data_IF_272557078607
#
_entry.id   IF_272557078607
#
_cell.length_a   1.000
_cell.length_b   1.000
_cell.length_c   1.000
_cell.angle_alpha   90.00
_cell.angle_beta   90.00
_cell.angle_gamma   90.00
#
_symmetry.space_group_name_H-M   'P 1'
#
loop_
_entity.id
_entity.type
_entity.pdbx_description
1 polymer ?
#
# COMPACT_ATOMS: atom_id res chain seq x y z
N UNK A 1 -16.68 16.26 -26.30
CA UNK A 1 -16.63 17.45 -27.27
C UNK A 1 -18.71 18.63 -27.01
N UNK A 2 -18.06 19.81 -26.79
CA UNK A 2 -19.06 20.66 -26.63
C UNK A 2 -19.22 22.00 -27.38
N UNK A 3 -20.46 21.84 -28.55
CA UNK A 3 -20.48 23.05 -29.56
C UNK A 3 -21.94 23.88 -28.78
N UNK A 4 -21.16 25.60 -28.80
CA UNK A 4 -22.17 26.34 -29.09
C UNK A 4 -22.83 27.20 -30.45
N UNK A 5 -23.89 26.45 -30.78
CA UNK A 5 -24.21 27.13 -32.07
C UNK A 5 -25.08 28.05 -31.73
N UNK A 6 -24.84 29.16 -32.37
CA UNK A 6 -26.03 30.53 -32.34
C UNK A 6 -26.55 31.28 -33.57
N UNK A 7 -28.14 31.36 -33.54
CA UNK A 7 -27.97 32.20 -34.37
C UNK A 7 -28.66 33.60 -34.46
N UNK A 8 -28.04 34.52 -34.71
CA UNK A 8 -28.22 35.78 -34.19
C UNK A 8 -28.71 36.48 -35.28
N UNK A 9 -29.04 36.26 -36.32
CA UNK A 9 -29.55 36.66 -37.56
C UNK A 9 -30.94 36.26 -37.76
N UNK A 10 -31.22 36.33 -39.34
CA UNK A 10 -32.53 35.44 -39.58
C UNK A 10 -32.59 34.37 -39.44
N UNK A 11 -34.23 33.40 -39.65
CA UNK A 11 -34.30 32.62 -39.89
C UNK A 11 -33.45 31.69 -40.86
N UNK A 12 -32.65 30.57 -40.12
CA UNK A 12 -31.80 29.99 -41.13
C UNK A 12 -32.27 28.72 -41.82
N UNK A 13 -31.86 28.29 -42.59
CA UNK A 13 -32.50 27.18 -43.49
C UNK A 13 -31.53 26.06 -43.95
N UNK A 14 -31.81 25.09 -43.71
CA UNK A 14 -30.85 23.51 -43.76
C UNK A 14 -29.40 23.76 -42.79
N UNK A 15 -29.87 24.15 -42.01
CA UNK A 15 -28.27 24.23 -40.94
C UNK A 15 -27.86 22.83 -41.44
N UNK A 16 -26.36 22.95 -41.36
CA UNK A 16 -25.26 21.32 -41.82
C UNK A 16 -24.03 22.29 -40.59
N UNK A 17 -23.94 21.47 -39.47
CA UNK A 17 -22.46 20.92 -38.97
C UNK A 17 -21.83 20.19 -39.71
N UNK A 18 -20.59 20.80 -40.07
CA UNK A 18 -19.32 20.03 -40.43
C UNK A 18 -18.27 19.70 -39.17
N UNK A 19 -17.95 18.75 -38.74
CA UNK A 19 -17.15 18.55 -38.28
C UNK A 19 -15.35 17.48 -38.65
N UNK A 20 -14.50 18.34 -38.60
CA UNK A 20 -13.19 17.62 -39.32
C UNK A 20 -12.33 17.08 -38.20
N UNK A 21 -12.51 15.78 -37.61
CA UNK A 21 -11.59 14.95 -36.98
C UNK A 21 -10.31 13.97 -37.08
N UNK A 22 -9.38 13.93 -36.30
CA UNK A 22 -8.31 13.07 -36.40
C UNK A 22 -8.93 11.72 -36.84
N UNK A 23 -8.26 10.89 -37.47
CA UNK A 23 -8.81 9.38 -38.09
C UNK A 23 -9.29 8.72 -36.56
N UNK A 24 -8.07 8.82 -35.79
CA UNK A 24 -8.40 8.38 -34.21
C UNK A 24 -9.35 8.22 -33.75
N UNK A 25 -10.43 9.19 -33.58
CA UNK A 25 -12.07 9.42 -33.39
C UNK A 25 -12.91 8.91 -34.38
N UNK A 26 -13.83 7.85 -33.78
CA UNK A 26 -14.91 7.49 -34.28
C UNK A 26 -16.14 8.22 -33.62
N UNK A 27 -17.22 8.30 -34.77
CA UNK A 27 -18.38 8.98 -34.30
C UNK A 27 -19.15 8.35 -32.86
N UNK A 28 -19.49 8.13 -32.34
CA UNK A 28 -20.33 7.17 -31.41
C UNK A 28 -21.83 7.71 -30.87
N UNK A 29 -22.70 9.37 -31.19
CA UNK A 29 -23.28 10.10 -30.75
C UNK A 29 -23.76 11.45 -30.65
N UNK A 30 -24.79 12.16 -30.62
CA UNK A 30 -24.86 13.77 -30.15
C UNK A 30 -25.67 13.73 -29.24
N UNK A 31 -25.80 14.20 -28.63
CA UNK A 31 -27.01 15.22 -27.32
C UNK A 31 -27.05 16.41 -27.68
N UNK A 32 -28.10 16.91 -27.22
CA UNK A 32 -28.56 18.28 -26.59
C UNK A 32 -28.83 18.64 -25.17
N UNK A 33 -27.71 19.59 -24.37
CA UNK A 33 -27.62 19.90 -23.33
C UNK A 33 -28.47 20.50 -22.67
N UNK A 34 -29.67 21.20 -23.61
CA UNK A 34 -30.67 22.15 -22.93
C UNK A 34 -31.85 21.23 -22.71
N UNK A 35 -32.61 20.58 -21.96
CA UNK A 35 -33.95 19.97 -21.72
C UNK A 35 -34.98 20.55 -22.53
N UNK A 36 -35.49 22.19 -22.69
CA UNK A 36 -35.78 22.67 -23.31
C UNK A 36 -36.17 23.46 -24.60
N UNK A 37 -34.75 22.96 -25.21
CA UNK A 37 -34.46 23.27 -26.75
C UNK A 37 -34.94 21.82 -27.28
N UNK A 38 -36.86 21.92 -27.85
CA UNK A 38 -36.63 20.56 -28.67
C UNK A 38 -36.37 20.63 -30.11
N UNK A 39 -35.48 21.20 -30.66
CA UNK A 39 -34.31 21.16 -31.20
C UNK A 39 -33.29 19.82 -31.90
N UNK A 40 -33.99 18.97 -33.37
CA UNK A 40 -33.57 17.38 -33.23
C UNK A 40 -31.88 18.26 -33.98
N UNK A 41 -31.01 17.07 -33.35
CA UNK A 41 -29.47 16.76 -34.13
C UNK A 41 -29.43 15.82 -34.60
N UNK A 42 -29.47 15.26 -35.53
CA UNK A 42 -29.03 14.39 -36.31
C UNK A 42 -27.84 13.98 -37.13
N UNK A 43 -26.47 13.35 -36.67
CA UNK A 43 -25.13 13.16 -37.33
C UNK A 43 -25.19 12.36 -37.91
N UNK A 44 -24.24 11.75 -39.16
CA UNK A 44 -23.60 10.55 -39.98
C UNK A 44 -22.20 10.82 -40.07
N UNK A 45 -21.68 9.84 -39.83
CA UNK A 45 -20.03 10.00 -40.08
C UNK A 45 -19.77 9.65 -41.71
N UNK A 46 -19.52 10.68 -42.50
CA UNK A 46 -19.62 10.82 -44.20
C UNK A 46 -18.15 9.46 -44.40
N UNK A 47 -18.42 8.93 -45.87
CA UNK A 47 -17.60 8.08 -46.64
C UNK A 47 -15.89 8.23 -46.35
N UNK A 48 -14.91 7.26 -45.63
CA UNK A 48 -13.65 7.38 -46.01
C UNK A 48 -12.92 7.44 -46.83
N UNK A 49 -12.71 8.83 -47.36
CA UNK A 49 -11.69 9.01 -48.87
C UNK A 49 -10.51 8.63 -47.88
N UNK A 50 -9.57 7.63 -48.92
CA UNK A 50 -8.62 7.12 -48.39
C UNK A 50 -7.53 8.39 -48.62
N UNK A 51 -7.55 9.17 -49.15
CA UNK A 51 -6.65 10.42 -49.52
C UNK A 51 -6.99 11.17 -47.93
N UNK A 52 -7.67 11.60 -47.42
CA UNK A 52 -8.07 12.83 -46.99
C UNK A 52 -7.13 12.02 -45.08
N UNK A 53 -6.76 12.98 -44.45
CA UNK A 53 -6.10 13.05 -43.42
C UNK A 53 -7.00 12.76 -42.12
N UNK A 54 -8.47 13.09 -42.22
CA UNK A 54 -9.65 13.33 -41.54
C UNK A 54 -10.82 12.87 -41.84
N UNK A 55 -11.51 12.27 -40.54
CA UNK A 55 -12.75 12.16 -41.12
C UNK A 55 -13.41 13.10 -40.97
N UNK A 56 -14.60 12.77 -41.69
CA UNK A 56 -15.87 14.47 -41.34
C UNK A 56 -16.86 13.73 -40.71
N UNK A 57 -17.23 14.29 -39.98
CA UNK A 57 -18.56 14.17 -39.80
C UNK A 57 -20.31 15.24 -40.19
N UNK A 58 -21.29 14.63 -40.47
CA UNK A 58 -22.20 15.80 -40.95
C UNK A 58 -23.33 15.79 -40.22
N UNK A 59 -23.67 16.56 -39.53
CA UNK A 59 -24.46 17.01 -38.65
C UNK A 59 -25.90 18.61 -39.29
N UNK A 60 -26.77 17.48 -39.51
CA UNK A 60 -28.18 18.57 -39.94
C UNK A 60 -28.26 18.96 -38.11
N UNK A 61 -28.71 20.08 -38.09
CA UNK A 61 -29.45 20.67 -36.66
C UNK A 61 -30.73 21.82 -37.45
N UNK A 62 -31.81 21.33 -36.42
CA UNK A 62 -33.25 21.99 -36.49
C UNK A 62 -33.95 21.91 -37.83
N UNK A 63 -33.72 20.95 -38.62
CA UNK A 63 -33.92 20.52 -40.38
C UNK A 63 -35.40 20.74 -40.46
N UNK A 64 -36.00 22.03 -40.99
CA UNK A 64 -35.90 22.72 -42.14
C UNK A 64 -34.69 24.32 -41.70
N UNK A 65 -35.24 24.47 -40.56
CA UNK A 65 -35.24 25.79 -39.94
C UNK A 65 -34.63 26.06 -38.22
N UNK A 66 -33.74 26.43 -38.28
CA UNK A 66 -33.24 27.17 -37.42
C UNK A 66 -33.24 28.40 -37.07
N UNK A 67 -34.09 28.83 -36.08
CA UNK A 67 -35.08 30.26 -36.13
C UNK A 67 -34.14 31.38 -35.39
N UNK A 68 -34.69 32.60 -35.69
CA UNK A 68 -33.89 33.85 -35.64
C UNK A 68 -33.47 34.07 -33.85
N UNK A 69 -32.81 34.16 -33.46
CA UNK A 69 -32.39 34.37 -32.12
C UNK A 69 -32.14 32.43 -30.95
N UNK A 70 -32.28 31.69 -31.42
CA UNK A 70 -32.10 30.11 -31.16
C UNK A 70 -30.14 30.01 -31.05
N UNK A 71 -30.55 29.37 -29.72
CA UNK A 71 -29.57 28.96 -29.29
C UNK A 71 -29.53 27.53 -28.72
N UNK A 72 -28.49 26.95 -29.03
CA UNK A 72 -27.99 25.21 -28.68
C UNK A 72 -26.95 25.15 -28.71
N UNK A 73 -26.70 24.09 -27.60
CA UNK A 73 -25.65 23.46 -26.96
C UNK A 73 -25.76 21.86 -27.37
N UNK A 74 -24.57 21.54 -28.28
CA UNK A 74 -24.19 20.27 -28.73
C UNK A 74 -23.41 19.33 -28.21
N UNK A 75 -23.60 18.06 -27.72
CA UNK A 75 -22.66 17.30 -27.08
C UNK A 75 -22.18 16.47 -27.83
N UNK A 76 -21.03 16.12 -28.66
CA UNK A 76 -20.59 15.75 -29.47
C UNK A 76 -19.39 14.07 -28.78
N UNK A 77 -19.97 12.69 -28.82
CA UNK A 77 -18.87 11.67 -28.13
C UNK A 77 -18.59 11.18 -29.43
N UNK A 78 -17.65 10.96 -28.81
CA UNK A 78 -16.68 9.76 -29.98
C UNK A 78 -15.74 8.81 -28.98
N UNK A 79 -15.43 7.75 -29.82
CA UNK A 79 -14.50 6.37 -28.59
C UNK A 79 -12.93 7.20 -29.51
N UNK A 80 -11.76 6.17 -29.29
CA UNK A 80 -10.78 6.21 -29.93
C UNK A 80 -10.58 4.78 -29.78
N UNK A 81 -10.01 5.09 -31.66
CA UNK A 81 -9.74 3.86 -31.91
C UNK A 81 -8.14 3.10 -31.57
N UNK A 82 -8.45 1.80 -31.08
CA UNK A 82 -7.33 1.14 -30.74
C UNK A 82 -6.18 1.21 -32.49
N UNK A 83 -4.85 1.65 -31.99
CA UNK A 83 -3.69 1.38 -32.35
C UNK A 83 -3.60 2.51 -33.16
N UNK A 84 -4.59 3.78 -32.81
CA UNK A 84 -4.48 5.05 -33.78
C UNK A 84 -2.82 5.87 -33.21
N UNK A 85 -2.02 5.90 -33.99
CA UNK A 85 -1.17 6.93 -33.67
C UNK A 85 -1.35 8.10 -33.69
N UNK A 86 -1.39 8.84 -32.56
CA UNK A 86 -1.79 10.20 -31.73
C UNK A 86 -0.10 11.70 -32.34
N UNK A 87 -0.61 12.85 -32.82
CA UNK A 87 0.35 13.81 -32.60
C UNK A 87 0.27 14.55 -31.00
N UNK A 88 1.03 15.37 -31.08
CA UNK A 88 1.01 15.95 -29.82
C UNK A 88 -0.34 16.81 -29.30
N UNK A 89 -0.64 17.11 -30.38
CA UNK A 89 -2.65 17.55 -29.93
C UNK A 89 -3.07 17.36 -31.13
N UNK A 90 -4.53 16.87 -30.59
CA UNK A 90 -5.82 16.67 -31.33
C UNK A 90 -6.02 17.94 -31.85
N UNK A 91 -6.56 18.49 -32.93
CA UNK A 91 -6.68 19.27 -33.81
C UNK A 91 -8.53 19.01 -34.08
N UNK A 92 -9.10 19.92 -33.78
CA UNK A 92 -10.49 19.67 -34.20
C UNK A 92 -11.35 20.94 -34.88
N UNK A 93 -11.53 20.70 -36.16
CA UNK A 93 -12.29 22.10 -36.59
C UNK A 93 -14.15 21.87 -37.06
N UNK A 94 -14.29 22.61 -36.56
CA UNK A 94 -15.50 23.25 -37.06
C UNK A 94 -16.19 24.09 -37.97
N UNK A 95 -17.28 23.96 -38.63
CA UNK A 95 -17.78 24.65 -39.68
C UNK A 95 -19.39 24.46 -39.92
N UNK A 96 -19.67 25.53 -39.78
CA UNK A 96 -21.47 25.38 -40.21
C UNK A 96 -21.50 26.04 -41.14
N UNK A 97 -22.60 25.32 -42.13
CA UNK A 97 -23.45 25.96 -43.44
C UNK A 97 -24.91 26.71 -43.39
N UNK A 98 -25.61 27.22 -44.26
CA UNK A 98 -26.88 27.36 -43.88
C UNK A 98 -27.07 27.80 -45.35
N UNK A 99 -28.51 27.22 -46.43
CA UNK A 99 -28.89 27.42 -47.57
C UNK A 99 -29.26 28.95 -48.03
N UNK A 100 -29.27 29.96 -46.84
CA UNK A 100 -29.85 30.98 -47.17
C UNK A 100 -28.95 32.73 -46.66
N UNK A 101 -27.20 31.43 -46.67
CA UNK A 101 -26.59 33.08 -46.00
C UNK A 101 -25.68 33.46 -47.05
N UNK A 102 -25.18 35.02 -46.96
CA UNK A 102 -24.47 35.23 -48.00
C UNK A 102 -23.19 34.92 -48.48
N UNK A 103 -22.24 34.40 -49.24
CA UNK A 103 -20.90 34.50 -49.15
C UNK A 103 -19.58 35.07 -48.63
N UNK A 104 -20.38 36.45 -47.99
CA UNK A 104 -19.57 37.81 -47.21
C UNK A 104 -19.73 37.60 -45.53
N UNK A 105 -20.31 36.69 -45.48
CA UNK A 105 -20.71 36.69 -44.10
C UNK A 105 -20.22 35.03 -43.24
N UNK A 106 -19.78 34.22 -44.06
CA UNK A 106 -18.85 33.23 -43.52
C UNK A 106 -18.08 33.11 -42.51
N UNK A 107 -17.09 33.91 -42.15
CA UNK A 107 -16.22 34.28 -41.37
C UNK A 107 -16.30 33.76 -39.49
N UNK A 108 -17.62 33.86 -39.42
CA UNK A 108 -17.92 33.29 -37.69
C UNK A 108 -18.46 32.21 -37.82
N UNK A 109 -18.66 31.58 -38.92
CA UNK A 109 -19.49 30.09 -38.80
C UNK A 109 -18.06 29.02 -38.72
N UNK A 110 -16.98 29.22 -38.60
CA UNK A 110 -15.87 28.75 -38.22
C UNK A 110 -15.28 28.38 -36.96
N UNK A 111 -15.12 27.13 -36.36
CA UNK A 111 -14.16 27.21 -35.06
C UNK A 111 -13.15 26.39 -34.74
N UNK A 112 -12.10 26.53 -34.72
CA UNK A 112 -10.90 25.48 -34.19
C UNK A 112 -10.77 25.14 -32.61
N UNK A 113 -10.44 24.18 -32.32
CA UNK A 113 -9.74 23.95 -31.22
C UNK A 113 -8.59 22.86 -31.19
N UNK A 114 -7.79 22.92 -30.52
CA UNK A 114 -6.59 21.68 -30.07
C UNK A 114 -6.68 21.49 -28.43
N UNK A 115 -6.98 19.81 -28.41
CA UNK A 115 -6.64 19.17 -27.21
C UNK A 115 -5.46 18.42 -26.92
N UNK A 116 -4.61 18.95 -26.35
CA UNK A 116 -3.37 18.02 -25.90
C UNK A 116 -3.36 16.96 -25.62
N UNK A 117 -2.76 16.06 -26.13
CA UNK A 117 -2.74 14.29 -26.08
C UNK A 117 -1.51 13.90 -24.90
N UNK A 118 -2.07 13.48 -23.75
CA UNK A 118 -1.31 13.03 -22.85
C UNK A 118 -1.57 11.37 -22.77
N UNK A 119 -0.47 10.44 -22.65
CA UNK A 119 -0.08 9.20 -22.47
C UNK A 119 -0.26 8.72 -20.90
N UNK A 120 -1.37 7.70 -20.29
CA UNK A 120 -1.73 7.23 -19.09
C UNK A 120 -0.14 6.09 -19.02
N UNK A 121 0.80 6.50 -18.17
CA UNK A 121 1.18 5.18 -17.22
C UNK A 121 1.05 4.39 -16.08
N UNK A 122 0.83 3.18 -16.15
CA UNK A 122 0.56 2.46 -14.92
C UNK A 122 1.50 2.35 -13.91
N UNK A 123 2.17 2.75 -13.17
CA UNK A 123 2.83 2.37 -12.19
C UNK A 123 3.12 2.03 -10.90
N UNK A 124 2.88 0.66 -10.05
CA UNK A 124 2.27 0.00 -9.28
C UNK A 124 3.89 -0.14 -8.43
N UNK A 125 3.76 0.03 -7.32
CA UNK A 125 4.80 -0.29 -6.66
C UNK A 125 4.52 -0.53 -5.41
N UNK A 126 5.53 -1.60 -4.66
CA UNK A 126 5.08 -2.35 -3.08
C UNK A 126 6.15 -3.28 -2.83
N UNK A 127 6.34 -3.03 -1.25
CA UNK A 127 7.04 -3.07 -0.65
C UNK A 127 6.87 -4.78 -0.33
N UNK A 128 8.26 -5.83 -0.44
CA UNK A 128 7.91 -7.50 -0.17
C UNK A 128 8.10 -7.95 1.39
N UNK A 129 7.04 -8.66 1.54
CA UNK A 129 7.03 -9.52 2.83
C UNK A 129 8.73 -9.90 3.24
N UNK A 130 9.09 -10.67 1.98
CA UNK A 130 10.73 -11.20 2.56
C UNK A 130 11.74 -10.36 2.73
N UNK A 131 11.42 -8.78 3.15
CA UNK A 131 12.41 -7.93 3.79
C UNK A 131 12.40 -7.93 5.05
N UNK A 132 13.62 -7.68 5.55
CA UNK A 132 13.94 -6.99 6.85
C UNK A 132 12.73 -6.88 7.90
N UNK A 133 12.04 -7.10 8.80
CA UNK A 133 10.85 -6.33 8.88
C UNK A 133 11.49 -6.10 10.60
N UNK A 134 12.13 -7.00 11.62
CA UNK A 134 12.41 -6.79 12.68
C UNK A 134 13.96 -7.17 12.60
N UNK A 135 14.80 -6.50 14.05
CA UNK A 135 16.30 -7.05 14.39
C UNK A 135 16.44 -6.47 15.59
N UNK A 136 16.69 -6.87 16.64
CA UNK A 136 17.17 -7.11 17.57
C UNK A 136 18.66 -7.19 18.48
N UNK A 137 19.15 -6.13 18.99
CA UNK A 137 20.40 -6.10 19.94
C UNK A 137 19.92 -6.32 21.05
N UNK A 138 21.00 -7.22 22.01
CA UNK A 138 21.59 -7.84 23.11
C UNK A 138 22.54 -7.62 23.65
N UNK A 139 23.08 -7.84 24.43
CA UNK A 139 24.83 -7.19 25.33
C UNK A 139 25.40 -8.29 24.67
N UNK A 140 24.85 -9.72 24.48
CA UNK A 140 25.19 -10.85 24.45
C UNK A 140 25.13 -11.33 22.67
N UNK A 141 24.31 -10.51 22.47
CA UNK A 141 24.15 -10.62 20.51
C UNK A 141 24.85 -10.14 19.51
N UNK A 142 25.06 -10.73 18.43
CA UNK A 142 25.86 -9.53 17.40
C UNK A 142 25.82 -8.70 17.38
N UNK A 143 26.58 -7.60 17.17
CA UNK A 143 26.62 -6.36 17.11
C UNK A 143 26.53 -5.62 15.64
N UNK A 144 26.48 -6.47 14.49
CA UNK A 144 26.28 -6.28 13.40
C UNK A 144 24.97 -7.11 12.45
N UNK A 145 23.64 -5.94 11.90
CA UNK A 145 22.80 -6.91 11.30
C UNK A 145 22.95 -6.35 9.79
N UNK A 146 23.15 -7.26 9.03
CA UNK A 146 22.82 -6.94 7.53
C UNK A 146 21.08 -7.06 7.26
N UNK A 147 21.38 -6.46 6.69
CA UNK A 147 19.06 -6.19 6.33
C UNK A 147 18.63 -5.87 4.92
N UNK A 148 17.39 -6.02 4.52
CA UNK A 148 17.28 -5.93 3.34
C UNK A 148 15.49 -5.68 3.28
N UNK A 149 15.72 -4.48 2.63
CA UNK A 149 13.87 -4.04 2.15
C UNK A 149 13.63 -4.12 0.84
N UNK A 150 12.63 -4.88 0.18
CA UNK A 150 13.16 -5.35 -1.48
C UNK A 150 11.51 -4.86 -1.62
N UNK A 151 11.75 -4.35 -2.69
CA UNK A 151 10.34 -4.01 -3.76
C UNK A 151 10.11 -4.29 -4.63
N UNK A 152 9.48 -4.27 -5.52
CA UNK A 152 8.85 -4.77 -7.18
C UNK A 152 8.06 -3.55 -7.63
N UNK A 153 8.17 -3.13 -8.32
CA UNK A 153 8.19 -2.19 -9.15
C UNK A 153 6.82 -2.65 -10.37
N UNK A 154 5.85 -2.79 -11.21
CA UNK A 154 4.94 -2.86 -12.01
C UNK A 154 5.01 -1.79 -13.06
N UNK A 155 4.95 -1.85 -14.37
CA UNK A 155 5.14 -0.99 -14.70
C UNK A 155 4.56 -1.13 -16.82
N UNK A 156 3.29 -0.63 -16.61
CA UNK A 156 2.50 -1.00 -17.52
C UNK A 156 2.14 0.37 -18.70
N UNK A 157 2.88 0.35 -20.13
CA UNK A 157 2.66 1.74 -20.54
C UNK A 157 1.29 1.71 -21.34
N UNK A 158 0.87 3.00 -21.50
CA UNK A 158 -0.25 3.11 -22.51
C UNK A 158 0.00 2.20 -24.11
N UNK A 159 -1.44 2.02 -24.52
CA UNK A 159 -1.63 0.45 -25.14
C UNK A 159 -1.60 1.54 -26.70
N UNK A 160 -1.59 3.09 -26.61
CA UNK A 160 -1.52 3.85 -27.52
C UNK A 160 -0.24 4.56 -27.83
N UNK A 161 0.80 4.35 -26.40
CA UNK A 161 2.21 4.54 -26.78
C UNK A 161 3.27 3.96 -26.00
N UNK A 162 4.05 3.25 -26.94
CA UNK A 162 5.15 2.36 -26.25
C UNK A 162 6.50 3.05 -25.99
N UNK A 163 6.90 4.38 -26.09
CA UNK A 163 7.98 5.00 -26.15
C UNK A 163 7.79 5.63 -24.65
N UNK A 164 7.73 4.53 -23.79
CA UNK A 164 7.63 4.35 -22.38
C UNK A 164 9.08 6.30 -22.06
N UNK A 165 9.01 7.11 -21.13
CA UNK A 165 10.18 8.35 -20.90
C UNK A 165 10.87 7.41 -20.48
N UNK A 166 12.22 8.20 -19.78
CA UNK A 166 13.44 7.83 -19.05
C UNK A 166 12.74 7.73 -17.60
N UNK A 167 13.05 6.89 -16.75
CA UNK A 167 11.97 6.40 -15.98
C UNK A 167 13.35 6.91 -14.45
N UNK A 168 13.07 7.56 -13.50
CA UNK A 168 13.87 7.53 -12.33
C UNK A 168 13.35 6.62 -10.92
N UNK A 169 13.83 6.20 -10.48
CA UNK A 169 13.59 5.95 -8.97
C UNK A 169 14.30 6.49 -7.67
N UNK A 170 13.56 6.92 -6.87
CA UNK A 170 14.05 7.70 -6.07
C UNK A 170 14.14 6.91 -4.83
N UNK A 171 14.91 6.04 -4.02
CA UNK A 171 15.10 5.68 -2.72
C UNK A 171 15.32 6.37 -1.53
N UNK A 172 14.57 6.64 -0.55
CA UNK A 172 14.88 7.32 0.74
C UNK A 172 15.13 6.73 1.50
N UNK A 173 16.23 6.83 2.36
CA UNK A 173 16.40 6.07 3.59
C UNK A 173 17.32 6.72 4.29
N UNK A 174 16.95 6.14 5.35
CA UNK A 174 16.88 7.11 7.18
C UNK A 174 18.59 7.85 7.19
N UNK A 175 19.12 9.06 7.96
CA UNK A 175 19.91 9.52 8.23
C UNK A 175 20.76 8.93 9.12
N UNK A 176 22.26 8.24 9.27
CA UNK A 176 23.06 8.04 10.54
C UNK A 176 22.53 9.11 11.49
N UNK A 177 22.38 8.82 12.74
CA UNK A 177 21.92 9.88 13.62
C UNK A 177 23.15 9.91 14.41
N UNK A 178 24.16 11.17 14.39
CA UNK A 178 25.44 11.46 14.92
C UNK A 178 25.54 11.04 16.29
N UNK A 179 24.31 11.19 17.22
CA UNK A 179 24.13 10.76 18.31
C UNK A 179 24.19 9.13 18.78
N UNK A 180 23.36 8.71 18.09
CA UNK A 180 23.06 7.15 18.37
C UNK A 180 23.73 6.37 18.44
N UNK A 181 23.08 5.11 19.01
CA UNK A 181 23.93 4.14 19.98
C UNK A 181 23.84 3.32 18.74
N UNK A 182 23.65 3.44 17.37
CA UNK A 182 23.72 2.37 15.99
C UNK A 182 24.91 3.80 15.62
N UNK A 183 24.89 2.93 13.99
CA UNK A 183 25.46 3.47 12.57
C UNK A 183 24.85 2.48 11.54
N UNK A 184 24.76 3.46 10.43
CA UNK A 184 23.77 2.63 9.59
C UNK A 184 24.85 3.34 8.64
N UNK A 185 24.25 2.16 7.41
CA UNK A 185 25.06 1.98 5.72
C UNK A 185 24.28 1.78 4.81
N UNK A 186 23.97 2.05 3.91
CA UNK A 186 22.70 1.76 2.90
C UNK A 186 23.04 1.98 1.31
N UNK A 187 22.67 0.73 0.83
CA UNK A 187 23.52 0.69 -0.43
C UNK A 187 21.83 -0.06 -1.29
N UNK A 188 21.91 0.48 -2.77
CA UNK A 188 20.71 0.00 -3.59
C UNK A 188 21.32 -1.14 -4.75
N UNK A 189 20.80 -2.01 -5.06
CA UNK A 189 21.08 -3.27 -6.05
C UNK A 189 19.71 -3.23 -6.56
N UNK A 190 19.76 -3.66 -8.04
CA UNK A 190 19.05 -3.54 -9.36
C UNK A 190 19.03 -4.57 -9.73
N UNK A 191 18.30 -5.36 -10.97
CA UNK A 191 18.23 -5.97 -11.84
C UNK A 191 17.53 -5.61 -13.38
N UNK A 192 18.66 -5.28 -13.75
CA UNK A 192 19.77 -4.98 -14.58
C UNK A 192 20.50 -4.06 -13.36
N UNK A 193 21.39 -4.22 -13.34
CA UNK A 193 22.33 -3.43 -12.43
C UNK A 193 22.40 -1.70 -13.02
N UNK A 194 22.47 -0.73 -12.37
CA UNK A 194 22.87 0.65 -12.52
C UNK A 194 23.28 1.14 -11.57
N UNK A 195 23.86 2.31 -11.85
CA UNK A 195 24.64 3.04 -11.05
C UNK A 195 23.73 4.28 -10.54
N UNK A 196 23.51 3.68 -9.51
CA UNK A 196 22.66 5.19 -8.19
C UNK A 196 23.94 6.60 -7.81
N UNK A 197 23.43 7.31 -7.91
CA UNK A 197 23.84 8.63 -7.20
C UNK A 197 23.27 8.84 -5.74
N UNK A 198 23.73 9.14 -5.54
CA UNK A 198 23.39 9.56 -3.34
C UNK A 198 23.77 10.81 -3.17
N UNK A 199 22.59 11.22 -2.58
CA UNK A 199 22.23 12.99 -1.88
C UNK A 199 21.55 12.69 -1.08
N UNK A 200 22.76 13.83 0.11
CA UNK A 200 22.35 13.38 1.63
C UNK A 200 21.53 15.05 1.71
N UNK A 201 20.14 14.66 2.32
CA UNK A 201 19.33 15.71 2.96
C UNK A 201 19.67 16.63 3.91
N UNK A 202 20.46 18.12 4.13
CA UNK A 202 20.22 18.83 4.78
C UNK A 202 19.05 19.23 5.66
N UNK A 203 19.01 19.10 6.77
CA UNK A 203 17.20 18.94 7.44
C UNK A 203 17.51 19.66 8.45
N UNK A 204 16.68 20.88 8.67
CA UNK A 204 16.53 21.87 10.02
C UNK A 204 15.35 20.88 10.76
N UNK A 205 15.63 20.90 11.95
CA UNK A 205 14.90 19.17 13.23
C UNK A 205 13.39 19.51 13.08
N UNK A 206 12.83 20.51 12.41
CA UNK A 206 10.88 20.60 12.31
C UNK A 206 10.52 19.67 10.86
N UNK A 207 9.92 18.42 11.66
CA UNK A 207 8.36 18.40 10.84
C UNK A 207 8.56 16.99 11.35
N UNK A 208 7.48 16.15 12.39
CA UNK A 208 7.05 14.80 13.13
C UNK A 208 6.61 13.86 12.10
N UNK A 209 6.93 13.54 10.84
CA UNK A 209 6.52 12.71 10.39
C UNK A 209 6.91 11.26 10.02
N UNK A 210 6.65 9.81 10.38
CA UNK A 210 7.30 8.94 10.07
C UNK A 210 7.62 9.04 8.74
N UNK A 211 8.83 7.78 8.75
CA UNK A 211 9.50 7.91 7.32
C UNK A 211 10.13 8.77 6.45
N UNK A 212 10.42 9.49 7.00
CA UNK A 212 11.05 10.93 6.59
C UNK A 212 12.59 10.13 6.41
N UNK A 213 12.55 10.74 5.09
CA UNK A 213 14.10 10.20 4.86
C UNK A 213 15.45 11.15 4.57
N UNK A 214 16.26 10.93 5.21
CA UNK A 214 17.64 11.93 5.49
C UNK A 214 18.69 11.61 3.99
N UNK A 215 18.55 11.17 3.29
CA UNK A 215 19.27 10.79 2.18
C UNK A 215 18.46 10.01 0.96
N UNK A 216 18.94 10.78 -0.21
CA UNK A 216 18.14 9.77 -1.24
C UNK A 216 19.06 9.40 -2.22
N UNK A 217 18.49 7.91 -2.63
CA UNK A 217 19.37 7.77 -4.06
C UNK A 217 18.59 8.00 -5.44
N UNK A 218 19.48 8.08 -6.12
CA UNK A 218 18.83 8.58 -7.64
C UNK A 218 19.31 7.70 -8.44
N UNK A 219 18.30 6.35 -8.68
CA UNK A 219 18.78 5.63 -10.01
C UNK A 219 18.28 5.42 -11.36
N UNK A 220 18.82 5.54 -12.42
CA UNK A 220 17.70 5.39 -13.64
C UNK A 220 17.45 3.95 -14.20
N UNK A 221 16.38 4.78 -14.00
CA UNK A 221 15.45 3.01 -14.33
C UNK A 221 15.23 2.41 -15.93
N UNK A 222 15.87 1.28 -15.87
CA UNK A 222 16.05 0.65 -17.27
C UNK A 222 14.18 0.02 -17.33
N UNK A 223 13.34 0.31 -18.15
CA UNK A 223 11.90 0.03 -18.52
C UNK A 223 12.29 -1.47 -18.63
N UNK A 224 11.80 -2.26 -17.62
CA UNK A 224 11.31 -3.94 -18.13
C UNK A 224 9.59 -3.46 -17.11
N UNK A 225 8.59 -4.47 -17.58
CA UNK A 225 7.41 -4.63 -17.12
C UNK A 225 7.38 -4.76 -15.55
N UNK A 226 8.71 -5.60 -14.88
CA UNK A 226 8.48 -5.87 -13.67
C UNK A 226 10.15 -5.86 -13.22
N UNK A 227 10.33 -4.84 -12.16
CA UNK A 227 11.32 -4.71 -11.43
C UNK A 227 11.66 -5.13 -10.15
N UNK A 228 12.97 -5.78 -9.66
CA UNK A 228 12.99 -5.46 -8.76
C UNK A 228 14.42 -4.64 -8.21
N UNK A 229 13.74 -4.09 -6.91
CA UNK A 229 15.01 -3.16 -6.41
C UNK A 229 14.88 -3.54 -4.65
N UNK A 230 16.42 -3.83 -4.41
CA UNK A 230 16.84 -4.40 -3.00
C UNK A 230 17.13 -3.10 -2.63
N UNK A 231 17.03 -2.46 -1.20
CA UNK A 231 18.16 -1.35 -0.88
C UNK A 231 18.16 -2.36 0.75
N UNK A 232 19.58 -3.00 0.47
CA UNK A 232 20.69 -3.14 1.31
C UNK A 232 21.11 -2.31 2.03
N UNK A 233 20.87 -2.93 3.69
CA UNK A 233 21.71 -1.95 4.89
C UNK A 233 22.55 -2.64 5.37
N UNK A 234 23.63 -2.61 6.56
CA UNK A 234 24.55 -2.76 7.58
C UNK A 234 23.85 -1.75 8.69
N UNK A 235 23.33 -2.29 9.91
CA UNK A 235 23.39 -1.34 10.98
C UNK A 235 24.59 -2.36 12.22
N UNK A 236 24.90 -0.96 12.97
CA UNK A 236 26.32 -1.41 13.60
C UNK A 236 25.96 -1.01 15.04
N UNK A 237 25.75 -1.39 16.34
CA UNK A 237 25.74 -1.55 17.31
C UNK A 237 27.13 -0.33 17.88
N UNK A 238 27.68 0.52 18.30
CA UNK A 238 28.58 1.44 18.50
C UNK A 238 28.78 1.29 19.62
N UNK A 239 27.55 1.75 20.59
CA UNK A 239 27.64 1.90 21.87
C UNK A 239 27.14 0.64 23.08
N UNK A 240 27.27 1.08 24.29
CA UNK A 240 27.25 -0.04 25.86
C UNK A 240 25.64 0.46 25.76
N UNK A 241 24.45 -1.36 25.64
CA UNK A 241 23.43 -0.78 25.85
C UNK A 241 23.11 -0.59 27.19
N UNK A 242 22.51 0.31 27.88
CA UNK A 242 22.14 0.81 28.85
C UNK A 242 20.87 0.95 29.86
N UNK A 243 19.81 0.79 28.67
CA UNK A 243 18.56 0.70 28.57
C UNK A 243 17.53 0.44 27.40
N UNK A 244 16.88 -0.43 27.28
CA UNK A 244 15.97 -0.68 26.55
C UNK A 244 15.31 0.25 25.38
N UNK A 245 15.30 0.11 24.39
CA UNK A 245 14.60 1.66 23.05
C UNK A 245 14.48 0.79 22.20
N UNK A 246 13.18 0.92 21.72
CA UNK A 246 12.34 0.85 20.22
C UNK A 246 12.02 1.85 19.25
N UNK A 247 12.75 1.53 17.78
CA UNK A 247 12.20 2.83 17.09
C UNK A 247 12.17 1.98 15.83
N UNK A 248 11.82 2.43 14.82
CA UNK A 248 11.75 2.22 13.47
C UNK A 248 12.56 2.93 12.16
N UNK A 249 13.36 1.97 11.65
CA UNK A 249 14.07 2.00 10.65
C UNK A 249 13.33 2.15 9.42
N UNK A 250 12.96 3.41 8.36
CA UNK A 250 11.68 3.31 7.49
C UNK A 250 12.42 3.91 6.11
N UNK A 251 12.84 2.55 4.96
CA UNK A 251 12.95 3.37 3.50
C UNK A 251 11.47 2.90 2.73
N UNK A 252 11.86 3.96 1.90
CA UNK A 252 10.64 4.77 0.69
C UNK A 252 11.42 3.89 -0.86
N UNK A 253 10.32 3.75 -1.60
CA UNK A 253 10.54 3.88 -3.29
C UNK A 253 9.58 4.82 -3.35
N UNK A 254 9.88 5.74 -4.49
CA UNK A 254 8.97 6.34 -5.51
C UNK A 254 9.78 6.18 -6.77
N UNK A 255 9.13 6.00 -7.64
CA UNK A 255 9.29 5.86 -9.29
C UNK A 255 8.51 6.98 -10.32
N UNK A 256 9.57 8.04 -10.60
CA UNK A 256 9.36 8.81 -11.50
C UNK A 256 9.66 9.12 -13.06
N UNK A 257 8.80 9.88 -13.97
CA UNK A 257 9.75 10.52 -14.81
C UNK A 257 9.35 11.61 -15.32
N UNK A 258 10.10 12.42 -15.58
CA UNK A 258 10.47 13.53 -16.89
C UNK A 258 9.70 13.70 -18.36
N UNK A 259 8.63 13.92 -18.10
CA UNK A 259 7.49 14.18 -19.68
C UNK A 259 6.92 14.99 -19.30
N UNK A 260 6.48 16.27 -20.55
CA UNK A 260 5.19 17.00 -21.09
C UNK A 260 4.15 15.77 -21.61
N UNK A 261 4.17 14.38 -22.15
CA UNK A 261 3.18 13.45 -22.66
C UNK A 261 2.98 12.64 -21.92
N UNK A 262 3.32 12.28 -20.74
CA UNK A 262 3.24 11.20 -19.76
C UNK A 262 2.16 12.01 -18.49
N UNK A 263 1.14 11.04 -18.14
CA UNK A 263 0.99 10.99 -16.42
C UNK A 263 0.85 9.40 -15.87
N UNK A 264 0.61 9.65 -14.55
CA UNK A 264 0.65 8.63 -13.83
C UNK A 264 -0.93 7.89 -13.67
N UNK A 265 -1.16 6.80 -14.16
CA UNK A 265 -2.85 6.28 -14.11
C UNK A 265 -3.18 6.43 -12.89
N UNK A 266 -2.89 5.98 -11.45
CA UNK A 266 -3.24 5.97 -10.98
C UNK A 266 -2.87 7.52 -9.86
N UNK A 267 -2.20 8.09 -10.12
CA UNK A 267 -1.25 9.06 -9.51
C UNK A 267 0.10 8.36 -8.58
N UNK A 268 0.78 10.21 -8.58
CA UNK A 268 2.20 9.69 -8.16
C UNK A 268 2.10 8.63 -6.83
N UNK A 269 1.59 8.87 -6.12
CA UNK A 269 0.95 7.79 -4.62
C UNK A 269 0.88 6.08 -5.02
N UNK A 270 0.84 6.14 -6.22
CA UNK A 270 0.32 4.43 -6.56
C UNK A 270 2.28 3.99 -6.65
N UNK A 271 3.16 4.50 -7.25
CA UNK A 271 4.70 4.67 -7.33
C UNK A 271 5.01 4.57 -6.25
N UNK A 272 4.45 5.06 -4.90
CA UNK A 272 5.21 5.17 -3.62
C UNK A 272 4.74 4.22 -2.97
N UNK A 273 6.06 3.17 -2.45
CA UNK A 273 5.72 2.14 -1.23
C UNK A 273 7.04 3.09 -0.12
N UNK A 274 6.78 2.34 0.98
CA UNK A 274 7.68 2.35 2.24
C UNK A 274 7.92 0.63 2.85
N UNK A 275 8.88 0.44 3.33
CA UNK A 275 9.16 -0.59 4.18
C UNK A 275 9.66 -0.20 5.62
N UNK A 276 8.89 -0.38 6.83
CA UNK A 276 9.62 -0.11 7.99
C UNK A 276 9.99 -1.38 8.75
N UNK A 277 11.49 -1.32 9.00
CA UNK A 277 12.20 -2.29 10.10
C UNK A 277 12.09 -1.75 11.32
N UNK A 278 11.23 -2.80 12.36
CA UNK A 278 11.67 -2.33 13.67
C UNK A 278 12.90 -2.66 14.13
N UNK A 279 13.77 -1.91 14.55
CA UNK A 279 15.39 -2.24 16.09
C UNK A 279 14.66 -2.06 17.15
N UNK A 280 15.20 -2.89 17.74
CA UNK A 280 14.65 -3.07 19.52
C UNK A 280 16.25 -3.15 19.85
N UNK A 281 16.32 -2.42 20.68
CA UNK A 281 17.93 -2.70 21.71
C UNK A 281 17.20 -3.20 22.96
N UNK A 282 17.74 -4.25 23.73
CA UNK A 282 17.06 -4.63 24.59
C UNK A 282 18.20 -5.30 25.77
N UNK A 283 17.79 -4.63 27.29
CA UNK A 283 18.80 -4.88 28.05
C UNK A 283 18.79 -5.34 29.02
N UNK A 284 19.49 -6.82 28.73
CA UNK A 284 19.87 -7.99 29.84
C UNK A 284 20.26 -7.44 31.40
N UNK A 285 19.60 -7.28 32.29
CA UNK A 285 20.07 -6.94 33.79
C UNK A 285 20.43 -8.16 34.35
N UNK A 286 21.86 -8.53 34.49
CA UNK A 286 22.03 -9.54 34.79
C UNK A 286 22.29 -10.09 36.39
N UNK A 287 20.74 -10.20 36.64
CA UNK A 287 19.98 -10.50 38.16
C UNK A 287 21.29 -11.70 38.78
N UNK A 288 22.37 -12.15 38.80
CA UNK A 288 22.76 -13.27 39.11
C UNK A 288 23.48 -13.57 40.35
N UNK A 289 23.87 -11.99 40.90
CA UNK A 289 24.03 -11.86 42.04
C UNK A 289 22.91 -11.71 42.99
N UNK A 290 21.73 -11.13 42.92
CA UNK A 290 20.93 -11.20 43.85
C UNK A 290 19.89 -12.82 43.49
N UNK A 291 20.60 -13.63 42.75
CA UNK A 291 20.11 -15.04 42.93
C UNK A 291 20.85 -15.52 43.97
N UNK A 292 22.28 -15.57 44.12
CA UNK A 292 23.08 -16.17 44.76
C UNK A 292 22.87 -15.74 46.04
N UNK A 293 22.89 -14.18 45.97
CA UNK A 293 22.64 -13.48 47.59
C UNK A 293 21.59 -13.91 48.34
N UNK A 294 20.57 -13.96 47.56
CA UNK A 294 19.03 -14.58 48.04
C UNK A 294 18.96 -16.11 48.63
N UNK A 295 19.64 -17.01 47.49
CA UNK A 295 20.09 -18.59 47.90
C UNK A 295 20.81 -18.47 49.64
N UNK A 296 22.30 -18.00 49.65
CA UNK A 296 22.87 -17.67 50.68
C UNK A 296 21.89 -17.41 51.89
N UNK A 297 21.24 -15.98 51.78
CA UNK A 297 20.29 -15.71 52.84
C UNK A 297 19.13 -16.74 53.10
N UNK A 298 18.94 -17.65 52.14
CA UNK A 298 17.37 -18.24 52.16
C UNK A 298 17.99 -19.71 53.20
N UNK A 299 19.30 -20.07 52.66
CA UNK A 299 19.78 -21.20 53.18
C UNK A 299 20.54 -21.21 54.60
N UNK A 300 20.52 -20.04 55.00
CA UNK A 300 21.08 -19.28 56.44
C UNK A 300 19.73 -19.05 57.24
N UNK A 301 18.65 -18.84 56.54
CA UNK A 301 17.04 -19.21 57.01
C UNK A 301 16.99 -20.28 57.85
N UNK A 302 17.22 -21.07 56.36
CA UNK A 302 16.85 -22.52 56.65
C UNK A 302 17.86 -23.31 58.04
N UNK A 303 18.59 -22.96 58.10
CA UNK A 303 19.81 -23.15 59.11
C UNK A 303 19.44 -22.72 60.66
N UNK A 304 19.23 -21.27 60.46
CA UNK A 304 18.72 -20.94 62.07
C UNK A 304 17.08 -21.26 62.39
N UNK A 305 16.27 -21.86 61.66
CA UNK A 305 15.44 -22.51 61.87
C UNK A 305 15.28 -24.09 62.15
N UNK A 306 15.94 -24.53 61.80
CA UNK A 306 16.46 -25.97 61.83
C UNK A 306 16.86 -25.79 63.69
N UNK A 307 18.20 -25.09 64.05
CA UNK A 307 18.69 -24.83 64.98
C UNK A 307 17.66 -24.73 66.20
N UNK A 308 16.65 -23.78 65.87
CA UNK A 308 15.41 -23.17 66.64
C UNK A 308 14.31 -24.40 67.12
N UNK A 309 14.25 -25.34 65.50
CA UNK A 309 13.28 -26.81 65.63
C UNK A 309 13.81 -28.27 66.93
N UNK A 310 15.45 -27.93 66.21
CA UNK A 310 16.14 -28.77 67.11
C UNK A 310 15.92 -28.44 68.76
N UNK A 311 16.36 -27.37 69.00
CA UNK A 311 16.16 -26.76 70.50
C UNK A 311 15.17 -26.73 71.36
N UNK A 312 13.73 -26.16 70.62
CA UNK A 312 12.70 -26.88 70.73
C UNK A 312 11.94 -28.52 71.00
N UNK A 313 12.93 -29.20 70.54
CA UNK A 313 12.97 -30.58 70.63
C UNK A 313 11.55 -31.70 69.58
N UNK A 314 11.42 -30.78 68.31
CA UNK A 314 10.44 -30.97 67.39
C UNK A 314 10.86 -32.32 66.43
N UNK A 315 11.98 -32.49 66.47
CA UNK A 315 12.78 -33.49 66.11
C UNK A 315 13.13 -34.72 67.11
N UNK A 316 13.12 -34.25 68.43
CA UNK A 316 12.95 -35.26 69.21
C UNK A 316 12.07 -36.37 69.52
N UNK A 317 10.70 -36.28 68.57
CA UNK A 317 9.53 -37.23 69.03
C UNK A 317 9.25 -38.65 67.83
N UNK A 318 9.56 -40.04 67.95
CA UNK A 318 9.27 -40.83 67.46
C UNK A 318 10.07 -41.26 65.94
N UNK A 319 10.25 -40.49 65.24
CA UNK A 319 10.56 -40.80 63.67
C UNK A 319 11.95 -42.03 63.94
N UNK A 320 13.03 -41.75 64.68
CA UNK A 320 14.37 -42.74 64.83
C UNK A 320 13.22 -44.35 65.36
N UNK A 321 12.64 -44.31 66.48
CA UNK A 321 11.84 -45.33 66.81
C UNK A 321 10.77 -46.05 65.74
N UNK A 322 10.22 -45.63 65.12
CA UNK A 322 9.36 -45.91 63.67
C UNK A 322 10.85 -46.50 62.39
N UNK A 323 11.29 -45.59 62.74
CA UNK A 323 12.72 -45.92 61.21
C UNK A 323 13.26 -47.28 61.58
N UNK A 324 13.35 -47.53 62.81
CA UNK A 324 13.74 -48.98 63.80
C UNK A 324 12.86 -49.98 63.64
N UNK A 325 12.23 -49.59 64.31
CA UNK A 325 10.88 -50.70 63.89
C UNK A 325 10.40 -51.08 62.89
N UNK A 326 10.61 -51.03 61.99
CA UNK A 326 10.46 -51.22 60.45
C UNK A 326 11.63 -51.92 59.49
N UNK A 327 12.67 -51.60 60.43
CA UNK A 327 13.58 -52.65 60.46
C UNK A 327 13.57 -53.84 60.94
N UNK A 328 13.25 -54.50 62.05
CA UNK A 328 13.60 -55.80 62.99
C UNK A 328 12.02 -56.16 62.78
N UNK A 329 11.26 -55.68 61.83
CA UNK A 329 9.81 -56.37 61.67
C UNK A 329 9.27 -56.77 60.63
N UNK A 330 10.35 -57.47 59.32
CA UNK A 330 10.83 -57.60 57.85
C UNK A 330 11.43 -58.55 57.81
N UNK A 331 11.50 -60.42 58.31
CA UNK A 331 12.38 -61.31 57.65
C UNK A 331 11.05 -62.13 58.22
N UNK A 332 9.93 -62.57 57.48
CA UNK A 332 9.22 -63.56 57.82
C UNK A 332 7.93 -63.91 56.19
N UNK A 333 8.36 -63.92 55.65
CA UNK A 333 7.50 -64.67 54.44
C UNK A 333 7.65 -65.99 54.38
N UNK A 334 6.65 -66.50 53.50
CA UNK A 334 5.66 -66.33 52.68
C UNK A 334 4.01 -66.25 53.08
N UNK A 335 3.14 -65.45 52.24
CA UNK A 335 1.47 -66.21 52.48
C UNK A 335 0.76 -65.63 51.79
N UNK A 336 -0.05 -65.20 50.46
CA UNK A 336 -1.04 -65.23 50.13
C UNK A 336 -2.60 -65.98 51.03
N UNK A 337 -3.60 -64.85 50.39
CA UNK A 337 -4.14 -64.11 49.82
C UNK A 337 -5.68 -63.16 50.22
N UNK A 338 -5.92 -61.95 49.67
CA UNK A 338 -7.29 -61.86 49.28
C UNK A 338 -8.44 -61.56 50.34
N UNK A 339 -8.93 -60.26 50.15
CA UNK A 339 -9.86 -59.81 51.25
C UNK A 339 -10.53 -58.91 50.83
N UNK A 340 -12.41 -58.68 50.87
CA UNK A 340 -13.13 -57.74 50.10
C UNK A 340 -14.24 -57.31 51.33
N UNK A 341 -14.85 -56.99 50.91
CA UNK A 341 -15.21 -54.93 51.06
C UNK A 341 -16.16 -54.40 52.16
N UNK A 342 -16.55 -53.51 51.68
CA UNK A 342 -17.79 -52.65 52.11
C UNK A 342 -17.07 -51.09 53.04
N UNK A 343 -17.71 -50.08 52.62
CA UNK A 343 -18.59 -49.03 52.62
C UNK A 343 -19.72 -48.73 53.85
N UNK A 344 -20.36 -48.10 54.54
CA UNK A 344 -21.02 -46.71 53.62
C UNK A 344 -21.24 -45.47 54.37
N UNK A 345 -21.17 -44.13 53.72
CA UNK A 345 -21.48 -42.82 53.93
C UNK A 345 -21.06 -42.01 55.26
N UNK A 346 -21.64 -40.84 55.62
CA UNK A 346 -22.35 -39.69 55.26
C UNK A 346 -21.64 -38.28 54.94
N UNK A 347 -22.17 -37.44 54.99
CA UNK A 347 -22.81 -36.52 53.97
C UNK A 347 -22.58 -34.63 54.17
N UNK A 348 -22.65 -33.94 53.20
CA UNK A 348 -23.48 -32.65 52.82
C UNK A 348 -22.80 -31.40 53.03
N UNK A 349 -22.70 -30.56 52.10
CA UNK A 349 -22.08 -28.97 52.06
C UNK A 349 -23.55 -28.21 52.55
N UNK A 350 -23.27 -26.97 52.46
CA UNK A 350 -23.02 -25.77 50.75
C UNK A 350 -22.55 -24.45 51.14
N UNK A 351 -22.06 -23.53 49.75
CA UNK A 351 -21.69 -22.45 50.25
C UNK A 351 -21.26 -21.56 48.65
N UNK A 352 -22.26 -20.91 47.77
CA UNK A 352 -22.16 -20.96 46.59
C UNK A 352 -21.93 -19.02 46.39
N UNK A 353 -20.74 -19.16 44.63
CA UNK A 353 -21.34 -18.17 43.73
C UNK A 353 -21.06 -18.36 42.99
N UNK A 354 -22.26 -18.66 41.18
CA UNK A 354 -21.84 -18.45 40.02
C UNK A 354 -22.85 -16.94 39.70
N UNK A 355 -22.14 -16.30 38.32
CA UNK A 355 -22.89 -17.03 36.83
C UNK A 355 -21.65 -16.50 35.64
N UNK A 356 -21.61 -16.59 34.72
CA UNK A 356 -22.64 -17.32 33.78
C UNK A 356 -21.56 -17.22 32.74
N UNK A 357 -22.01 -18.60 31.91
CA UNK A 357 -21.69 -19.12 30.33
C UNK A 357 -23.39 -18.96 29.16
N UNK A 358 -22.46 -18.85 27.96
CA UNK A 358 -24.32 -18.65 27.29
C UNK A 358 -23.30 -19.96 25.97
N UNK A 359 -24.31 -21.06 25.79
CA UNK A 359 -24.71 -21.69 24.45
C UNK A 359 -25.81 -21.17 24.08
N UNK A 360 -25.93 -21.46 22.44
CA UNK A 360 -27.02 -21.49 21.73
C UNK A 360 -26.69 -21.57 20.09
N UNK A 361 -26.76 -23.12 19.87
CA UNK A 361 -26.27 -23.38 18.23
C UNK A 361 -26.76 -24.90 17.87
N UNK A 362 -28.26 -24.61 16.94
CA UNK A 362 -28.39 -26.01 16.66
C UNK A 362 -29.69 -25.35 15.77
N UNK A 363 -29.95 -25.89 14.92
CA UNK A 363 -29.77 -25.97 13.57
C UNK A 363 -31.21 -26.31 12.57
N UNK A 364 -30.76 -26.87 11.58
CA UNK A 364 -32.36 -27.16 10.21
C UNK A 364 -32.13 -26.26 8.91
N UNK A 365 -31.84 -27.43 8.37
CA UNK A 365 -31.61 -26.97 7.01
C UNK A 365 -33.35 -27.17 6.06
N UNK A 366 -33.66 -26.59 4.91
CA UNK A 366 -34.76 -27.54 4.04
C UNK A 366 -35.62 -26.46 3.03
N UNK A 367 -35.05 -27.25 1.81
CA UNK A 367 -35.55 -27.07 0.63
C UNK A 367 -36.61 -25.77 0.47
N UNK A 368 -36.76 -24.74 -1.00
CA UNK A 368 -37.09 -24.57 -1.98
C UNK A 368 -36.72 -24.33 -2.73
#
# INVERSE_FOLDING_TARGET
MELTLNNLGEDAYWVQLSLSLPRGLSFRKVETLKPHSQIPVSCEELPEEATLPARNLSCNVSSPIFKAGSSIVIQVMFYTVMNSSWGDFVKLHANVRCDNENASLLEDNSAATSIPVLYPINILTEGQENSTAYISFTSKGPKIHHVKHIYQVRIQPSVHDHNVPTLEALIGVPQPHSEGLITQKWSVQMEPPVICHKENLERSPSVTEPCLPGALFHCPVVFKQEILIQVTGTVELVGEIKASSMFSLCSSLSVSFNSSKHFHLYGSNSSLAQVIMKVDIVYEKEMLYLYVLSSIAGLLLLLLIFLVLYKVGFFKRGLKEKMEATVDASNGSPGEDSGKPASEEEAVDPGCLDPLHKEDAQDGGGTI
#
